data_IF_417568248099
#
_entry.id   IF_417568248099
#
_cell.length_a   1.000
_cell.length_b   1.000
_cell.length_c   1.000
_cell.angle_alpha   90.00
_cell.angle_beta   90.00
_cell.angle_gamma   90.00
#
_symmetry.space_group_name_H-M   'P 1'
#
loop_
_entity.id
_entity.type
_entity.pdbx_description
1 polymer ?
#
# COMPACT_ATOMS: atom_id res chain seq x y z
N UNK A 1 9.36 14.49 24.76
CA UNK A 1 8.71 14.44 23.83
C UNK A 1 9.86 14.06 22.53
N UNK A 2 9.57 12.17 22.59
CA UNK A 2 10.81 11.79 21.57
C UNK A 2 10.24 12.41 20.03
N UNK A 3 10.96 13.27 19.54
CA UNK A 3 10.65 13.29 17.85
C UNK A 3 10.98 12.30 17.06
N UNK A 4 10.24 11.14 16.97
CA UNK A 4 10.75 10.32 15.61
C UNK A 4 11.42 10.86 14.55
N UNK A 5 12.21 10.76 13.70
CA UNK A 5 12.85 11.02 12.43
C UNK A 5 12.33 10.50 11.54
N UNK A 6 11.74 10.99 10.46
CA UNK A 6 11.46 10.10 9.41
C UNK A 6 12.75 9.53 8.67
N UNK A 7 12.85 8.18 7.97
CA UNK A 7 13.23 7.64 6.82
C UNK A 7 13.08 7.72 5.88
N UNK A 8 11.94 7.34 5.32
CA UNK A 8 11.30 7.09 4.24
C UNK A 8 9.97 6.99 3.90
N UNK A 9 9.19 7.01 3.19
CA UNK A 9 7.79 7.04 3.17
C UNK A 9 7.61 5.93 1.96
N UNK A 10 7.02 4.74 2.83
CA UNK A 10 6.73 3.20 2.18
C UNK A 10 5.59 2.82 1.17
N UNK A 11 4.46 3.43 1.71
CA UNK A 11 3.32 3.90 1.23
C UNK A 11 2.32 4.72 1.00
N UNK A 12 1.44 5.28 0.06
CA UNK A 12 0.67 6.10 0.01
C UNK A 12 -0.44 6.04 -0.36
N UNK A 13 -1.74 6.58 0.20
CA UNK A 13 -2.82 6.32 0.26
C UNK A 13 -3.71 7.63 -0.12
N UNK A 14 -4.55 7.64 -0.81
CA UNK A 14 -5.22 9.29 -1.52
C UNK A 14 -6.42 8.93 -0.78
N UNK A 15 -7.12 9.70 0.23
CA UNK A 15 -8.46 9.72 0.35
C UNK A 15 -9.21 10.78 0.18
N UNK A 16 -9.67 10.79 -1.10
CA UNK A 16 -10.08 11.93 -2.10
C UNK A 16 -9.46 13.66 -2.06
N UNK A 17 -9.58 14.28 -1.10
CA UNK A 17 -7.81 15.42 -1.52
C UNK A 17 -7.33 14.98 -0.18
N UNK A 18 -7.21 13.98 1.20
CA UNK A 18 -6.12 13.76 2.14
C UNK A 18 -4.84 13.03 1.53
N UNK A 19 -3.81 12.92 1.71
CA UNK A 19 -3.28 12.23 0.95
C UNK A 19 -1.96 11.80 2.57
N UNK A 20 -2.29 10.54 2.62
CA UNK A 20 -1.59 9.94 4.02
C UNK A 20 -0.39 9.29 3.43
N UNK A 21 0.72 9.00 4.30
CA UNK A 21 2.12 8.67 3.83
C UNK A 21 2.52 7.26 4.92
N UNK A 22 2.63 5.62 4.69
CA UNK A 22 3.01 5.62 5.71
C UNK A 22 4.67 5.62 5.85
N UNK A 23 5.11 5.88 7.30
CA UNK A 23 6.06 6.69 7.18
C UNK A 23 7.23 5.53 8.16
N UNK A 24 8.40 4.93 7.68
CA UNK A 24 9.50 4.47 8.23
C UNK A 24 9.89 5.18 9.01
N UNK A 25 9.72 5.01 10.06
CA UNK A 25 11.07 5.49 11.19
C UNK A 25 12.28 5.39 11.57
N UNK A 26 13.24 6.04 11.53
CA UNK A 26 14.78 5.81 11.93
C UNK A 26 14.88 5.00 12.70
N UNK A 27 15.85 4.14 12.81
CA UNK A 27 16.01 3.00 14.41
C UNK A 27 14.65 2.14 14.69
N UNK A 28 13.72 2.55 13.96
CA UNK A 28 12.26 1.83 13.93
C UNK A 28 12.27 0.55 13.18
N UNK A 29 11.02 -0.54 13.69
CA UNK A 29 11.14 -1.87 13.27
C UNK A 29 10.25 -1.63 11.84
N UNK A 30 9.82 -2.23 11.03
CA UNK A 30 8.83 -2.37 10.19
C UNK A 30 7.53 -1.80 10.26
N UNK A 31 7.27 -2.99 11.52
CA UNK A 31 6.08 -3.08 12.27
C UNK A 31 5.64 -1.67 12.96
N UNK A 32 6.59 -0.59 13.26
CA UNK A 32 6.29 0.67 14.05
C UNK A 32 6.01 1.95 12.98
N UNK A 33 6.05 1.04 11.43
CA UNK A 33 5.46 2.51 10.88
C UNK A 33 3.81 3.45 11.01
N UNK A 34 4.12 4.05 10.94
CA UNK A 34 2.57 4.53 10.87
C UNK A 34 2.16 5.71 10.01
N UNK A 35 1.02 6.08 9.64
CA UNK A 35 0.28 6.69 8.99
C UNK A 35 0.79 8.25 9.30
N UNK A 36 1.06 9.46 8.57
CA UNK A 36 1.35 10.71 8.44
C UNK A 36 0.66 11.20 7.74
N UNK A 37 -0.27 12.44 7.63
CA UNK A 37 -0.51 12.87 7.10
C UNK A 37 0.54 14.14 5.81
N UNK A 38 0.14 13.79 4.68
CA UNK A 38 1.09 14.92 3.77
C UNK A 38 1.52 16.07 4.49
N UNK A 39 0.81 17.18 4.77
CA UNK A 39 0.73 18.28 5.63
C UNK A 39 1.96 18.43 6.90
N UNK A 40 2.11 16.92 7.79
CA UNK A 40 3.09 16.82 8.75
C UNK A 40 3.95 16.38 8.40
N UNK A 41 4.66 15.92 7.10
CA UNK A 41 5.50 15.82 6.29
C UNK A 41 6.80 16.80 5.92
N UNK A 42 7.79 16.87 5.87
CA UNK A 42 8.56 17.59 4.78
C UNK A 42 8.24 17.31 3.72
N UNK A 43 8.53 18.68 2.80
CA UNK A 43 8.36 18.58 1.27
C UNK A 43 9.46 17.86 0.88
N UNK A 44 10.45 18.08 0.81
CA UNK A 44 12.01 17.64 0.43
C UNK A 44 12.15 16.15 0.61
N UNK A 45 11.63 15.50 1.60
CA UNK A 45 11.43 13.81 2.32
C UNK A 45 10.60 13.28 1.10
N UNK A 46 9.59 14.19 0.50
CA UNK A 46 7.96 13.75 -0.47
C UNK A 46 8.37 13.70 -1.69
N UNK A 47 9.57 14.59 -2.49
CA UNK A 47 9.77 14.66 -3.52
C UNK A 47 11.12 13.05 -3.42
N UNK A 48 12.05 13.34 -2.92
CA UNK A 48 12.77 12.32 -2.47
C UNK A 48 12.11 10.93 -2.84
N UNK A 49 11.41 10.46 -1.90
CA UNK A 49 10.46 9.12 -1.80
C UNK A 49 9.61 9.41 -2.81
N UNK A 50 9.24 10.16 -3.65
CA UNK A 50 7.91 10.04 -4.85
C UNK A 50 9.27 10.36 -5.91
N UNK A 51 10.17 10.56 -6.08
CA UNK A 51 11.25 10.17 -7.31
C UNK A 51 11.72 8.40 -7.05
N UNK A 52 11.71 8.05 -6.17
CA UNK A 52 12.06 6.72 -5.93
C UNK A 52 10.91 5.52 -5.74
N UNK A 53 9.35 5.84 -5.87
CA UNK A 53 8.53 5.25 -5.31
C UNK A 53 8.00 4.35 -6.63
N UNK A 54 8.04 3.01 -6.52
CA UNK A 54 7.91 2.00 -6.93
C UNK A 54 6.49 1.34 -7.06
N UNK A 55 5.32 1.83 -6.23
CA UNK A 55 4.29 1.91 -6.16
C UNK A 55 4.29 1.68 -4.50
N UNK A 56 2.92 0.77 -4.39
CA UNK A 56 2.88 0.65 -2.84
C UNK A 56 3.09 -0.44 -2.09
N UNK A 57 3.86 -1.45 -1.61
CA UNK A 57 4.00 -2.64 -1.21
C UNK A 57 4.14 -2.76 0.20
N UNK A 58 4.23 -1.95 1.06
CA UNK A 58 4.71 -2.14 2.70
C UNK A 58 3.57 -1.33 3.47
N UNK A 59 2.31 -2.10 4.02
CA UNK A 59 1.80 -1.71 4.77
C UNK A 59 0.68 -1.71 4.06
N UNK A 60 0.35 -2.35 3.18
CA UNK A 60 -0.72 -2.74 1.76
C UNK A 60 -1.22 -3.91 2.10
N UNK A 61 -1.99 -4.32 1.79
CA UNK A 61 -2.63 -5.94 1.77
C UNK A 61 -3.65 -5.62 0.51
N UNK A 62 -3.55 -6.83 -0.45
CA UNK A 62 -4.98 -6.84 -1.60
C UNK A 62 -5.62 -7.87 -1.41
N UNK A 63 -6.88 -7.46 -1.50
CA UNK A 63 -7.98 -7.96 -0.75
C UNK A 63 -8.44 -8.88 -1.82
N UNK A 64 -9.02 -7.89 -2.97
CA UNK A 64 -9.84 -8.36 -4.11
C UNK A 64 -8.92 -7.69 -5.17
N UNK A 65 -9.64 -8.19 -6.73
CA UNK A 65 -9.29 -7.74 -8.30
C UNK A 65 -10.39 -7.57 -8.74
N UNK A 66 -11.67 -6.46 -8.82
CA UNK A 66 -12.66 -6.73 -9.33
C UNK A 66 -11.89 -5.68 -10.52
N UNK A 67 -12.50 -6.71 -12.07
CA UNK A 67 -12.69 -5.90 -13.51
C UNK A 67 -13.89 -5.12 -13.20
N UNK A 68 -13.03 -3.82 -13.54
CA UNK A 68 -14.69 -3.00 -14.00
C UNK A 68 -14.36 -1.84 -15.20
N UNK A 69 -14.95 -1.90 -16.02
CA UNK A 69 -14.75 -0.87 -17.22
C UNK A 69 -14.20 -1.73 -17.84
N UNK A 70 -13.53 -2.87 -18.15
CA UNK A 70 -12.01 -3.45 -18.68
C UNK A 70 -10.80 -2.90 -17.89
N UNK A 71 -11.34 -2.62 -16.75
CA UNK A 71 -9.56 -2.31 -16.13
C UNK A 71 -10.06 -3.25 -14.74
N UNK A 72 -8.41 -3.64 -14.73
CA UNK A 72 -8.23 -4.15 -13.11
C UNK A 72 -8.11 -3.45 -12.22
N UNK A 73 -8.72 -3.17 -10.80
CA UNK A 73 -8.22 -2.66 -9.73
C UNK A 73 -8.13 -3.40 -8.87
N UNK A 74 -7.39 -3.20 -7.57
CA UNK A 74 -7.27 -3.87 -6.23
C UNK A 74 -8.27 -3.35 -5.25
N UNK A 75 -8.41 -4.24 -4.46
CA UNK A 75 -9.07 -3.44 -3.17
C UNK A 75 -7.67 -3.76 -2.16
N UNK A 76 -7.70 -2.79 -1.50
CA UNK A 76 -6.55 -2.73 -0.71
C UNK A 76 -7.07 -2.56 0.97
N UNK A 77 -6.35 -3.11 1.76
CA UNK A 77 -6.26 -2.67 3.03
C UNK A 77 -4.72 -2.12 3.88
N UNK A 78 -5.28 -1.09 4.10
CA UNK A 78 -4.51 -0.39 4.79
C UNK A 78 -3.65 -0.99 6.10
N UNK A 79 -2.46 -0.81 6.77
CA UNK A 79 -1.91 -1.31 7.75
C UNK A 79 -2.72 -0.36 8.72
N UNK A 80 -2.95 -1.00 9.81
CA UNK A 80 -3.92 -0.74 11.38
C UNK A 80 -4.93 0.21 10.76
N UNK A 81 -5.94 0.07 9.73
CA UNK A 81 -6.66 0.72 9.24
C UNK A 81 -7.61 -0.23 9.48
N UNK A 82 -9.07 0.26 9.74
CA UNK A 82 -10.48 -0.81 9.89
C UNK A 82 -10.90 -0.88 8.28
N UNK A 83 -11.57 -2.13 7.59
CA UNK A 83 -11.97 -2.39 6.53
C UNK A 83 -12.94 -1.61 6.11
N UNK A 84 -13.69 -0.68 6.33
CA UNK A 84 -14.14 0.29 6.11
C UNK A 84 -13.56 1.71 5.47
N UNK A 85 -12.19 1.35 6.03
CA UNK A 85 -11.28 2.20 5.16
C UNK A 85 -10.25 1.76 3.78
N UNK A 86 -10.90 0.59 3.40
CA UNK A 86 -10.53 -0.17 2.25
C UNK A 86 -11.09 0.65 1.09
N UNK A 87 -9.89 0.75 0.05
CA UNK A 87 -10.11 1.84 -0.75
C UNK A 87 -9.63 0.94 -2.50
N UNK A 88 -9.79 1.21 -3.71
CA UNK A 88 -10.05 0.68 -4.91
C UNK A 88 -8.84 1.12 -5.56
N UNK A 89 -7.25 0.91 -5.91
CA UNK A 89 -6.16 1.19 -6.47
C UNK A 89 -6.08 0.89 -7.23
N UNK A 90 -5.56 1.75 -8.48
CA UNK A 90 -4.87 1.07 -9.84
C UNK A 90 -3.70 0.06 -9.71
N UNK A 91 -3.59 -0.57 -10.84
CA UNK A 91 -2.46 -1.08 -11.20
C UNK A 91 -1.11 -0.63 -11.00
N UNK A 92 -1.10 0.75 -11.57
CA UNK A 92 0.03 2.16 -11.42
C UNK A 92 0.12 2.73 -10.37
N UNK A 93 -0.21 1.89 -8.90
CA UNK A 93 -0.47 2.52 -7.71
C UNK A 93 -0.05 1.51 -6.79
N UNK A 94 0.04 0.35 -7.49
CA UNK A 94 0.58 -0.69 -6.57
C UNK A 94 2.02 -1.29 -6.55
N UNK A 95 2.65 -1.65 -6.10
CA UNK A 95 4.19 -2.15 -6.53
C UNK A 95 4.26 -3.82 -7.06
N UNK A 96 4.53 -3.89 -8.46
CA UNK A 96 4.65 -5.13 -9.17
C UNK A 96 4.76 -6.30 -8.25
N UNK A 97 5.76 -6.35 -7.30
CA UNK A 97 6.30 -7.29 -6.11
C UNK A 97 4.79 -7.74 -5.56
N UNK A 98 3.91 -6.76 -4.73
CA UNK A 98 2.88 -7.20 -4.37
C UNK A 98 2.05 -7.48 -5.11
N UNK A 99 1.62 -7.36 -6.50
CA UNK A 99 0.24 -8.00 -7.50
C UNK A 99 1.11 -9.10 -7.59
N UNK A 100 2.12 -9.54 -7.63
CA UNK A 100 2.61 -11.08 -8.03
C UNK A 100 2.55 -12.09 -7.12
N UNK A 101 2.75 -11.23 -5.54
CA UNK A 101 2.52 -12.24 -4.00
C UNK A 101 0.87 -12.44 -3.92
N UNK A 102 0.02 -11.57 -4.37
CA UNK A 102 -1.45 -11.49 -4.71
C UNK A 102 -2.14 -12.70 -5.34
N UNK A 103 -1.57 -12.76 -6.89
CA UNK A 103 -1.53 -13.45 -7.70
C UNK A 103 -1.46 -14.98 -7.73
N UNK A 104 -0.42 -15.04 -7.24
CA UNK A 104 0.24 -16.59 -6.60
C UNK A 104 -0.25 -16.75 -5.72
N UNK A 105 -1.03 -15.94 -4.21
CA UNK A 105 -2.00 -16.78 -3.47
C UNK A 105 -3.11 -17.11 -3.85
N UNK A 106 -3.73 -15.93 -4.91
CA UNK A 106 -5.11 -16.54 -5.03
C UNK A 106 -4.88 -17.63 -5.91
N UNK A 107 -3.95 -17.53 -7.46
CA UNK A 107 -3.77 -18.88 -8.43
C UNK A 107 -3.52 -20.66 -7.41
N UNK A 108 -3.10 -20.16 -5.76
CA UNK A 108 -2.63 -21.43 -5.07
C UNK A 108 -4.22 -22.07 -4.20
N UNK A 109 -5.30 -21.14 -4.81
CA UNK A 109 -6.86 -21.57 -3.86
C UNK A 109 -7.67 -22.11 -5.05
N UNK A 110 -6.90 -22.11 -6.23
CA UNK A 110 -7.93 -23.07 -7.15
C UNK A 110 -7.95 -24.15 -6.88
N UNK A 111 -9.00 -25.39 -6.37
CA UNK A 111 -9.35 -26.69 -6.24
C UNK A 111 -8.89 -27.70 -7.14
N UNK A 112 -7.86 -28.48 -7.56
CA UNK A 112 -7.33 -29.26 -8.53
C UNK A 112 -8.64 -29.92 -8.96
N UNK A 113 -9.37 -29.52 -9.92
CA UNK A 113 -10.48 -29.57 -10.70
C UNK A 113 -10.52 -31.69 -11.24
N UNK A 114 -10.86 -32.41 -10.35
CA UNK A 114 -10.73 -33.32 -10.17
C UNK A 114 -11.85 -33.84 -11.82
N UNK A 115 -10.69 -33.68 -13.22
CA UNK A 115 -11.67 -34.37 -13.76
C UNK A 115 -12.27 -35.97 -13.59
N UNK A 116 -12.98 -36.22 -13.39
CA UNK A 116 -13.92 -37.72 -13.58
C UNK A 116 -14.18 -38.29 -14.99
#
# INVERSE_FOLDING_TARGET
>A
MLTKEAEALVAKWKQGRMIWFLVKWKGFAHGDNTWEKRKDISPDLVEESEATYQGNYLGVRLVEKPVRNGRVEYVVEWKDRPESEHSWEKEDTMSRERIIEFELAGATLLPKRIVA
#
